data_IF_142498314611
#
_entry.id   IF_142498314611
#
_cell.length_a   1.000
_cell.length_b   1.000
_cell.length_c   1.000
_cell.angle_alpha   90.00
_cell.angle_beta   90.00
_cell.angle_gamma   90.00
#
_symmetry.space_group_name_H-M   'P 1'
#
loop_
_entity.id
_entity.type
_entity.pdbx_description
1 polymer ?
#
# COMPACT_ATOMS: atom_id res chain seq x y z
N UNK A 1 28.38 -11.44 0.87
CA UNK A 1 26.98 -12.18 0.59
C UNK A 1 27.35 -13.02 -0.50
N UNK A 2 26.79 -14.54 -0.34
CA UNK A 2 27.37 -15.47 -1.71
C UNK A 2 25.70 -14.71 -2.59
N UNK A 3 25.29 -14.78 -3.39
CA UNK A 3 24.38 -14.23 -3.90
C UNK A 3 23.41 -15.57 -4.40
N UNK A 4 22.31 -15.33 -4.73
CA UNK A 4 21.63 -16.09 -4.87
C UNK A 4 21.35 -17.57 -6.08
N UNK A 5 22.15 -17.00 -7.00
CA UNK A 5 22.33 -17.97 -8.26
C UNK A 5 23.71 -18.71 -7.35
N UNK A 6 24.35 -18.29 -7.08
CA UNK A 6 25.66 -19.49 -5.84
C UNK A 6 24.69 -20.32 -4.93
N UNK A 7 23.66 -19.47 -4.45
CA UNK A 7 23.34 -20.38 -2.94
C UNK A 7 22.22 -21.77 -3.91
N UNK A 8 22.14 -21.44 -4.63
CA UNK A 8 20.84 -22.82 -5.52
C UNK A 8 21.76 -23.56 -6.28
N UNK A 9 22.70 -23.25 -6.60
CA UNK A 9 23.76 -24.18 -7.29
C UNK A 9 24.51 -25.01 -6.11
N UNK A 10 24.75 -24.55 -5.10
CA UNK A 10 24.91 -25.62 -3.78
C UNK A 10 24.58 -26.02 -3.28
N UNK A 11 23.20 -25.98 -3.46
CA UNK A 11 22.04 -26.76 -2.65
C UNK A 11 21.90 -27.48 -3.92
N UNK A 12 21.95 -27.40 -5.03
CA UNK A 12 21.56 -28.38 -5.94
C UNK A 12 23.13 -29.64 -6.54
N UNK A 13 24.30 -28.83 -6.25
CA UNK A 13 25.13 -30.13 -5.77
C UNK A 13 25.36 -30.81 -4.77
N UNK A 14 24.79 -30.42 -3.67
CA UNK A 14 24.77 -31.04 -2.23
C UNK A 14 24.12 -32.16 -2.30
N UNK A 15 22.79 -31.97 -2.74
CA UNK A 15 21.58 -33.08 -3.16
C UNK A 15 21.62 -33.90 -3.80
N UNK A 16 22.54 -33.51 -5.19
CA UNK A 16 22.93 -34.78 -5.95
C UNK A 16 24.10 -35.44 -5.13
N UNK A 17 24.53 -34.97 -4.12
CA UNK A 17 25.49 -36.37 -3.29
C UNK A 17 27.29 -35.91 -3.75
N UNK A 18 27.53 -34.74 -4.25
CA UNK A 18 28.52 -33.90 -4.36
C UNK A 18 29.04 -33.72 -2.57
N UNK A 19 30.51 -34.10 -2.78
CA UNK A 19 31.34 -33.53 -1.09
C UNK A 19 31.12 -32.46 -0.76
N UNK A 20 31.40 -31.86 0.38
CA UNK A 20 31.27 -30.01 0.73
C UNK A 20 33.08 -30.03 0.16
N UNK A 21 33.88 -30.49 0.29
CA UNK A 21 35.13 -30.16 -0.46
C UNK A 21 35.60 -29.88 -2.01
N UNK A 22 34.46 -30.86 -2.48
CA UNK A 22 34.51 -30.46 -4.04
C UNK A 22 33.74 -29.51 -4.73
N UNK A 23 32.27 -29.28 -3.82
CA UNK A 23 31.53 -28.45 -4.14
C UNK A 23 32.23 -26.76 -3.83
N UNK A 24 33.13 -26.71 -2.77
CA UNK A 24 33.65 -25.51 -2.13
C UNK A 24 35.00 -25.13 -3.85
N UNK A 25 35.69 -26.59 -4.29
CA UNK A 25 36.32 -26.15 -4.98
C UNK A 25 35.87 -25.93 -6.64
N UNK A 26 34.81 -26.54 -6.75
CA UNK A 26 34.03 -26.00 -8.42
C UNK A 26 33.42 -24.96 -8.15
N UNK A 27 32.42 -24.04 -6.94
CA UNK A 27 32.43 -23.00 -6.98
C UNK A 27 33.05 -22.01 -6.85
N UNK A 28 34.53 -22.39 -6.24
CA UNK A 28 35.70 -21.07 -5.88
C UNK A 28 35.04 -20.84 -4.28
N UNK A 29 34.80 -21.30 -3.58
CA UNK A 29 33.83 -20.35 -2.70
C UNK A 29 34.58 -21.25 -1.25
N UNK A 30 34.59 -20.09 0.10
CA UNK A 30 35.16 -20.39 1.73
C UNK A 30 34.39 -21.55 2.26
N UNK A 31 34.78 -22.80 2.48
CA UNK A 31 34.20 -23.71 3.29
C UNK A 31 33.38 -23.00 4.24
N UNK A 32 33.21 -21.81 5.10
CA UNK A 32 32.41 -21.58 5.98
C UNK A 32 31.67 -20.49 5.40
N UNK A 33 31.53 -20.54 4.14
CA UNK A 33 30.39 -19.99 3.34
C UNK A 33 29.44 -20.79 2.67
N UNK A 34 30.11 -21.75 2.63
CA UNK A 34 29.04 -23.16 1.81
C UNK A 34 28.32 -23.95 3.17
N UNK A 35 29.16 -23.94 4.24
CA UNK A 35 28.42 -24.39 5.76
C UNK A 35 27.19 -23.19 5.92
N UNK A 36 27.33 -21.82 5.97
CA UNK A 36 26.75 -21.09 6.65
C UNK A 36 25.25 -21.29 5.20
N UNK A 37 24.96 -21.44 4.02
CA UNK A 37 24.24 -22.05 3.07
C UNK A 37 23.65 -23.15 3.29
N UNK A 38 23.98 -24.27 3.85
CA UNK A 38 23.40 -25.73 4.29
C UNK A 38 23.01 -25.23 5.43
N UNK A 39 23.31 -24.90 6.46
CA UNK A 39 23.04 -24.81 7.98
C UNK A 39 21.52 -23.87 7.76
N UNK A 40 21.62 -23.38 7.18
CA UNK A 40 20.57 -22.48 6.92
C UNK A 40 19.35 -22.89 6.02
N UNK A 41 19.82 -23.51 4.92
CA UNK A 41 19.09 -24.37 4.20
C UNK A 41 18.27 -25.61 4.91
N UNK A 42 19.33 -26.07 6.33
CA UNK A 42 18.01 -27.37 6.75
C UNK A 42 17.30 -26.58 7.53
N UNK A 43 17.96 -25.40 8.19
CA UNK A 43 16.65 -24.70 9.04
C UNK A 43 15.51 -24.29 8.61
N UNK A 44 15.45 -23.38 7.30
CA UNK A 44 14.78 -22.76 6.78
C UNK A 44 13.88 -23.72 5.06
N UNK A 45 14.38 -24.38 4.82
CA UNK A 45 14.02 -25.30 3.75
C UNK A 45 14.08 -24.19 2.38
N UNK A 46 14.37 -23.04 2.70
CA UNK A 46 14.59 -21.97 1.34
C UNK A 46 16.08 -21.95 1.27
N UNK A 47 16.21 -21.37 0.23
CA UNK A 47 17.30 -20.81 -0.94
C UNK A 47 17.56 -19.21 -0.28
N UNK A 48 16.76 -19.02 -0.13
CA UNK A 48 16.85 -17.55 0.43
C UNK A 48 17.14 -16.97 1.40
N UNK A 49 17.58 -15.73 1.35
CA UNK A 49 18.43 -15.19 2.94
C UNK A 49 17.14 -15.02 3.83
N UNK A 50 18.01 -14.67 5.45
CA UNK A 50 16.71 -14.52 6.05
C UNK A 50 16.60 -13.26 6.23
N UNK A 51 15.04 -12.38 6.21
CA UNK A 51 14.87 -11.79 5.92
C UNK A 51 15.76 -10.57 7.77
N UNK A 52 16.87 -9.80 7.53
CA UNK A 52 17.17 -9.61 9.01
C UNK A 52 16.23 -9.05 9.84
N UNK A 53 15.86 -9.11 11.03
CA UNK A 53 15.83 -8.30 12.11
C UNK A 53 16.28 -7.00 12.09
N UNK A 54 15.02 -6.00 11.83
CA UNK A 54 15.34 -4.61 12.02
C UNK A 54 14.66 -4.35 13.41
N UNK A 55 15.45 -3.05 13.58
CA UNK A 55 14.83 -2.37 14.85
C UNK A 55 13.16 -2.16 15.08
N UNK A 56 12.80 -2.87 15.82
CA UNK A 56 11.17 -2.74 15.96
C UNK A 56 10.58 -1.24 16.35
N UNK A 57 9.55 -0.81 15.78
CA UNK A 57 8.83 0.37 15.69
C UNK A 57 8.06 1.11 16.45
N UNK A 58 8.36 1.39 17.31
CA UNK A 58 7.96 2.37 18.56
C UNK A 58 6.45 2.97 18.63
N UNK A 59 6.65 3.74 17.81
CA UNK A 59 5.52 4.83 17.16
C UNK A 59 4.62 4.76 16.68
N UNK A 60 4.64 3.54 15.72
CA UNK A 60 3.47 3.16 14.57
C UNK A 60 3.29 1.18 14.89
N UNK A 61 3.47 1.19 16.07
CA UNK A 61 2.78 0.09 16.24
C UNK A 61 0.89 -0.31 15.52
N UNK A 62 0.63 -1.33 15.51
CA UNK A 62 -0.70 -2.20 14.82
C UNK A 62 -1.95 -1.44 15.92
N UNK A 63 -1.77 -1.27 17.00
CA UNK A 63 -2.50 -0.86 18.12
C UNK A 63 -2.91 0.59 17.58
N UNK A 64 -1.77 1.16 17.66
CA UNK A 64 -1.94 2.99 17.29
C UNK A 64 -2.83 3.31 15.81
N UNK A 65 -2.15 2.38 14.46
CA UNK A 65 -2.48 2.30 13.18
C UNK A 65 -4.20 2.07 13.31
N UNK A 66 -4.85 1.36 13.98
CA UNK A 66 -6.20 0.77 13.86
C UNK A 66 -7.06 1.72 14.40
N UNK A 67 -6.08 2.12 15.81
CA UNK A 67 -6.93 3.97 16.66
C UNK A 67 -6.99 5.09 15.79
N UNK A 68 -5.80 5.41 14.66
CA UNK A 68 -5.87 6.58 14.11
C UNK A 68 -6.96 6.59 12.85
N UNK A 69 -6.42 5.08 12.43
CA UNK A 69 -7.76 4.71 11.09
C UNK A 69 -9.22 4.72 11.39
N UNK A 70 -9.81 4.17 12.71
CA UNK A 70 -11.20 4.48 13.46
C UNK A 70 -11.17 5.83 13.45
N UNK A 71 -10.29 7.01 14.04
CA UNK A 71 -10.50 8.57 14.30
C UNK A 71 -10.50 9.35 13.05
N UNK A 72 -9.50 8.87 11.73
CA UNK A 72 -9.97 9.75 10.98
C UNK A 72 -11.20 9.39 10.01
N UNK A 73 -11.29 8.55 9.89
CA UNK A 73 -12.96 7.60 9.72
C UNK A 73 -14.21 8.31 10.55
N UNK A 74 -13.84 8.56 11.84
CA UNK A 74 -14.54 9.06 11.85
C UNK A 74 -15.22 10.67 11.90
N UNK A 75 -14.09 11.38 11.85
CA UNK A 75 -13.77 12.99 11.22
C UNK A 75 -12.40 13.44 10.58
N UNK A 76 -12.67 13.33 9.21
CA UNK A 76 -11.76 13.14 8.22
C UNK A 76 -10.77 14.80 8.20
N UNK A 77 -11.85 15.87 8.61
CA UNK A 77 -11.28 16.88 8.44
C UNK A 77 -10.16 17.26 9.91
N UNK A 78 -9.89 16.21 10.48
CA UNK A 78 -8.53 16.57 12.06
C UNK A 78 -7.79 17.08 11.46
N UNK A 79 -6.80 17.41 11.87
CA UNK A 79 -5.39 18.09 11.18
C UNK A 79 -4.71 16.39 11.99
N UNK A 80 -3.59 16.52 11.44
CA UNK A 80 -2.36 15.31 11.83
C UNK A 80 -1.39 15.76 13.12
N UNK A 81 -1.75 17.20 13.22
CA UNK A 81 -0.62 17.87 14.53
C UNK A 81 -1.89 17.76 15.84
N UNK A 82 -3.10 17.79 15.42
CA UNK A 82 -4.07 17.27 16.99
C UNK A 82 -3.92 15.94 16.85
N UNK A 83 -4.08 14.79 16.32
CA UNK A 83 -4.10 13.49 16.22
C UNK A 83 -2.45 12.82 16.68
N UNK A 84 -1.38 13.61 16.63
CA UNK A 84 -0.36 13.51 16.97
C UNK A 84 -0.16 13.93 18.70
N UNK A 85 -0.73 14.95 19.41
CA UNK A 85 -0.60 15.45 20.19
C UNK A 85 -1.67 14.55 21.11
N UNK A 86 -3.12 14.24 20.55
CA UNK A 86 -3.86 13.31 21.39
C UNK A 86 -3.20 11.82 21.70
N UNK A 87 -2.15 11.16 20.83
CA UNK A 87 -1.54 10.04 20.98
C UNK A 87 0.19 10.53 21.36
N UNK A 88 -0.01 11.58 21.89
CA UNK A 88 2.31 11.68 22.41
C UNK A 88 3.19 11.26 21.24
N UNK A 89 2.51 11.07 19.77
CA UNK A 89 3.46 10.96 19.42
C UNK A 89 4.61 12.03 18.82
N UNK A 90 5.45 11.91 18.10
CA UNK A 90 5.83 13.16 17.07
C UNK A 90 4.86 13.31 16.07
N UNK A 91 5.30 14.52 15.37
CA UNK A 91 4.59 14.84 14.20
C UNK A 91 4.91 13.96 12.77
N UNK A 92 5.99 13.92 12.56
CA UNK A 92 6.46 13.26 11.29
C UNK A 92 6.52 11.90 11.66
N UNK A 93 6.34 10.85 12.64
CA UNK A 93 5.77 9.52 13.09
C UNK A 93 4.41 9.56 12.77
N UNK A 94 3.29 10.49 13.21
CA UNK A 94 1.98 10.38 12.87
C UNK A 94 1.77 11.02 11.65
N UNK A 95 2.48 11.81 10.69
CA UNK A 95 2.32 11.96 9.46
C UNK A 95 2.95 10.95 8.53
N UNK A 96 3.86 9.90 8.63
CA UNK A 96 4.34 8.70 8.01
C UNK A 96 3.27 7.99 8.14
N UNK A 97 2.76 7.86 9.44
CA UNK A 97 1.61 6.73 9.64
C UNK A 97 0.29 7.16 8.90
N UNK A 98 0.07 8.39 8.72
CA UNK A 98 -1.59 8.64 8.05
C UNK A 98 -1.20 8.40 6.35
N UNK A 99 0.00 8.91 5.88
CA UNK A 99 0.57 8.80 4.19
C UNK A 99 1.31 7.26 4.26
N UNK A 100 2.39 6.65 4.65
CA UNK A 100 3.02 5.47 4.22
C UNK A 100 1.99 4.39 4.94
N UNK A 101 1.57 4.34 6.46
CA UNK A 101 1.08 2.99 6.27
C UNK A 101 -0.69 2.88 6.26
N UNK A 102 -1.41 3.94 6.68
CA UNK A 102 -2.44 4.07 6.24
C UNK A 102 -2.74 4.63 4.38
N UNK A 103 -1.72 5.26 3.98
CA UNK A 103 -2.26 5.87 2.60
C UNK A 103 -3.30 6.70 2.43
N UNK A 104 -3.90 7.69 3.26
CA UNK A 104 -4.57 8.45 2.87
C UNK A 104 -3.90 9.80 2.41
N UNK A 105 -4.19 10.52 1.75
CA UNK A 105 -4.03 12.03 0.92
C UNK A 105 -4.81 12.88 1.50
N UNK A 106 -4.55 14.33 1.60
CA UNK A 106 -5.15 15.69 1.81
C UNK A 106 -5.77 16.03 1.18
N UNK A 107 -6.98 15.92 0.81
CA UNK A 107 -7.90 16.73 -0.18
C UNK A 107 -8.01 18.14 0.13
N UNK A 108 -8.17 19.03 -0.84
CA UNK A 108 -9.08 20.55 -0.71
C UNK A 108 -10.67 20.29 -0.33
N UNK A 109 -11.01 20.61 0.88
CA UNK A 109 -12.33 20.88 0.39
C UNK A 109 -13.13 21.92 -0.32
N UNK A 110 -13.48 21.70 -1.29
CA UNK A 110 -14.48 22.88 -2.15
C UNK A 110 -15.86 22.64 -1.61
N UNK A 111 -16.25 24.04 -1.81
CA UNK A 111 -18.16 24.45 -0.92
C UNK A 111 -18.66 23.77 -2.40
N UNK A 112 -19.76 23.22 -2.15
CA UNK A 112 -21.13 22.89 -2.99
C UNK A 112 -22.47 23.31 -3.12
N UNK A 113 -23.22 23.38 -3.58
CA UNK A 113 -24.12 22.96 -3.31
C UNK A 113 -25.21 22.36 -2.63
N UNK A 114 -25.55 22.77 -1.21
CA UNK A 114 -26.30 22.35 -0.38
C UNK A 114 -27.53 21.52 -1.19
N UNK A 115 -27.29 20.13 -1.73
CA UNK A 115 -28.80 19.55 -1.88
C UNK A 115 -29.60 19.11 -0.45
N UNK A 116 -31.08 19.51 -0.41
CA UNK A 116 -31.49 18.63 0.02
C UNK A 116 -32.49 17.51 -0.26
N UNK A 117 -32.62 16.70 0.48
CA UNK A 117 -33.03 15.37 0.34
C UNK A 117 -34.13 15.38 -0.47
N UNK A 118 -35.24 16.14 -0.75
CA UNK A 118 -36.16 16.61 -1.48
C UNK A 118 -35.14 16.89 -3.21
N UNK A 119 -34.68 17.49 -3.07
CA UNK A 119 -33.44 18.01 -4.55
C UNK A 119 -32.98 16.51 -5.01
N UNK A 120 -32.26 15.45 -3.76
CA UNK A 120 -31.66 13.96 -4.54
C UNK A 120 -33.08 13.28 -4.91
N UNK A 121 -34.06 13.13 -4.38
CA UNK A 121 -34.78 12.46 -5.20
C UNK A 121 -35.10 12.66 -6.32
N UNK A 122 -35.70 14.39 -6.58
CA UNK A 122 -35.95 14.61 -7.66
C UNK A 122 -34.81 14.55 -8.61
N UNK A 123 -33.76 14.62 -8.66
CA UNK A 123 -32.24 14.74 -9.00
C UNK A 123 -31.99 12.36 -10.10
N UNK A 124 -32.67 11.72 -8.93
CA UNK A 124 -32.56 10.44 -8.86
C UNK A 124 -33.73 10.16 -9.95
N UNK A 125 -34.63 10.56 -9.94
CA UNK A 125 -36.02 10.23 -10.72
C UNK A 125 -35.11 11.11 -12.07
N UNK A 126 -34.75 12.10 -12.53
CA UNK A 126 -34.59 12.70 -13.34
C UNK A 126 -33.17 11.83 -14.13
N UNK A 127 -32.22 11.36 -13.18
CA UNK A 127 -30.79 10.35 -13.78
C UNK A 127 -31.38 8.82 -14.62
N UNK A 128 -32.60 8.41 -13.59
CA UNK A 128 -33.00 7.12 -14.02
C UNK A 128 -33.83 7.63 -15.19
N UNK A 129 -34.52 8.54 -15.59
CA UNK A 129 -34.97 8.77 -16.86
C UNK A 129 -34.25 8.54 -17.86
N UNK A 130 -33.43 9.62 -18.24
CA UNK A 130 -32.07 10.20 -18.86
C UNK A 130 -31.65 8.76 -19.18
N UNK A 131 -31.41 7.84 -18.24
CA UNK A 131 -30.56 6.24 -18.67
C UNK A 131 -31.57 5.19 -19.36
N UNK A 132 -32.77 5.82 -19.03
CA UNK A 132 -33.65 4.57 -20.11
C UNK A 132 -33.34 5.44 -21.47
N UNK A 133 -33.89 6.99 -21.73
CA UNK A 133 -33.84 7.02 -22.98
C UNK A 133 -32.85 7.24 -23.51
N UNK A 134 -31.58 7.22 -22.89
CA UNK A 134 -29.89 7.20 -23.22
C UNK A 134 -30.02 5.79 -24.47
N UNK A 135 -30.62 4.77 -24.16
CA UNK A 135 -30.61 3.34 -24.79
C UNK A 135 -30.81 3.80 -26.42
N UNK A 136 -29.33 3.13 -27.34
CA UNK A 136 -30.12 3.01 -28.37
C UNK A 136 -29.23 4.71 -29.08
N UNK A 137 -29.66 5.08 -30.08
CA UNK A 137 -29.68 6.43 -30.83
C UNK A 137 -30.18 7.55 -29.66
N UNK A 138 -30.51 7.91 -28.50
CA UNK A 138 -31.03 8.75 -27.78
C UNK A 138 -31.14 9.55 -27.80
N UNK A 139 -29.50 10.19 -27.45
CA UNK A 139 -28.95 11.01 -27.53
C UNK A 139 -28.54 11.74 -29.26
N UNK A 140 -29.11 11.17 -30.27
CA UNK A 140 -28.23 11.59 -31.72
C UNK A 140 -29.14 12.98 -31.78
N UNK A 141 -30.00 13.60 -31.52
CA UNK A 141 -30.84 14.35 -31.94
C UNK A 141 -30.96 15.68 -30.87
N UNK A 142 -30.01 15.35 -29.24
CA UNK A 142 -29.67 16.36 -27.91
C UNK A 142 -29.14 17.40 -28.79
N UNK A 143 -29.37 19.15 -28.72
CA UNK A 143 -27.95 19.84 -28.21
C UNK A 143 -28.63 20.27 -27.03
N UNK A 144 -27.43 20.64 -26.08
CA UNK A 144 -27.42 21.34 -24.79
C UNK A 144 -26.93 22.73 -25.16
N UNK A 145 -27.37 23.66 -24.24
CA UNK A 145 -26.76 24.62 -24.54
C UNK A 145 -26.50 25.20 -22.76
N UNK A 146 -25.89 26.06 -22.46
CA UNK A 146 -25.75 26.60 -21.24
C UNK A 146 -24.99 28.17 -21.26
N UNK A 147 -25.69 28.86 -20.51
CA UNK A 147 -25.00 30.56 -20.52
C UNK A 147 -23.69 30.59 -19.38
N UNK A 148 -22.97 31.11 -20.18
CA UNK A 148 -21.81 31.61 -19.35
C UNK A 148 -21.31 32.94 -19.63
N UNK A 149 -21.17 33.57 -18.06
CA UNK A 149 -20.86 34.80 -18.04
C UNK A 149 -19.22 35.00 -18.46
N UNK A 150 -18.85 35.74 -19.30
CA UNK A 150 -17.18 36.01 -19.67
C UNK A 150 -17.01 37.47 -19.01
N UNK A 151 -16.42 37.28 -17.91
CA UNK A 151 -15.71 38.45 -17.52
C UNK A 151 -14.06 39.21 -17.93
N UNK A 152 -14.31 40.24 -19.02
CA UNK A 152 -13.15 40.97 -19.56
C UNK A 152 -12.42 41.85 -19.20
#
# INVERSE_FOLDING_TARGET
>A
MVSESVRSAIIELHCGGRSNPEICKTLKLRRDALKRVLDRFWDTGDVKDRPRSGRERTARTPQVREAVWKMIKRNPDRSITKLAKTYKIGYASMHKLVTEDLHFKSYKISRGHLLTDAKKAERLQKCKKLRAESRGSGFANVVLSDEKIFII
#
